data_IF_602741786969
#
_entry.id   IF_602741786969
#
_cell.length_a   1.000
_cell.length_b   1.000
_cell.length_c   1.000
_cell.angle_alpha   90.00
_cell.angle_beta   90.00
_cell.angle_gamma   90.00
#
_symmetry.space_group_name_H-M   'P 1'
#
loop_
_entity.id
_entity.type
_entity.pdbx_description
1 polymer ?
#
# COMPACT_ATOMS: atom_id res chain seq x y z
N UNK A 1 -38.84 2.85 8.16
CA UNK A 1 -38.62 2.20 7.42
C UNK A 1 -39.43 2.87 6.15
N UNK A 2 -38.40 3.66 5.51
CA UNK A 2 -38.05 4.64 4.57
C UNK A 2 -38.46 3.54 2.74
N UNK A 3 -37.68 2.59 3.25
CA UNK A 3 -38.00 1.54 1.93
C UNK A 3 -39.62 1.56 1.17
N UNK A 4 -40.28 0.82 2.45
CA UNK A 4 -41.75 1.05 2.37
C UNK A 4 -42.58 2.56 1.22
N UNK A 5 -41.71 3.32 1.37
CA UNK A 5 -42.41 4.48 0.68
C UNK A 5 -41.80 4.34 -1.15
N UNK A 6 -40.79 3.50 -1.16
CA UNK A 6 -40.24 3.51 -2.57
C UNK A 6 -41.52 2.28 -3.23
N UNK A 7 -41.39 2.81 -4.74
CA UNK A 7 -42.52 1.97 -5.01
C UNK A 7 -41.80 0.71 -5.70
N UNK A 8 -41.70 -0.36 -6.27
CA UNK A 8 -41.05 -1.65 -6.26
C UNK A 8 -39.71 -1.50 -7.18
N UNK A 9 -40.18 -0.74 -8.09
CA UNK A 9 -38.79 -0.52 -9.43
C UNK A 9 -37.56 0.37 -8.32
N UNK A 10 -38.16 1.49 -7.68
CA UNK A 10 -37.27 1.88 -6.62
C UNK A 10 -36.80 1.13 -5.90
N UNK A 11 -37.47 0.08 -5.14
CA UNK A 11 -36.61 -0.62 -4.60
C UNK A 11 -35.49 -1.73 -4.92
N UNK A 12 -35.77 -2.13 -6.11
CA UNK A 12 -35.21 -2.49 -6.81
C UNK A 12 -33.82 -2.09 -6.92
N UNK A 13 -33.74 -1.02 -8.07
CA UNK A 13 -32.69 0.04 -7.92
C UNK A 13 -31.80 0.79 -6.81
N UNK A 14 -32.77 0.26 -5.72
CA UNK A 14 -31.97 1.14 -4.54
C UNK A 14 -31.46 -0.05 -3.86
N UNK A 15 -32.04 -1.29 -3.68
CA UNK A 15 -30.97 -2.85 -3.78
C UNK A 15 -29.89 -3.12 -4.58
N UNK A 16 -29.99 -2.74 -5.91
CA UNK A 16 -29.14 -2.65 -6.54
C UNK A 16 -27.89 -1.70 -6.36
N UNK A 17 -28.29 -0.91 -6.18
CA UNK A 17 -27.41 0.97 -5.28
C UNK A 17 -26.86 0.04 -4.76
N UNK A 18 -27.17 -0.32 -3.03
CA UNK A 18 -26.19 -0.84 -2.47
C UNK A 18 -25.46 -1.86 -2.78
N UNK A 19 -26.02 -2.63 -3.34
CA UNK A 19 -25.28 -4.12 -3.74
C UNK A 19 -24.08 -3.60 -4.48
N UNK A 20 -24.16 -2.62 -5.32
CA UNK A 20 -23.01 -2.01 -6.12
C UNK A 20 -22.17 -0.80 -5.73
N UNK A 21 -22.72 -0.82 -3.88
CA UNK A 21 -22.05 0.31 -3.22
C UNK A 21 -21.98 1.68 -3.52
N UNK A 22 -22.82 2.44 -4.47
CA UNK A 22 -23.14 3.50 -4.27
C UNK A 22 -23.72 4.36 -2.86
N UNK A 23 -23.95 3.81 -2.02
CA UNK A 23 -24.25 4.47 -0.92
C UNK A 23 -23.41 4.50 0.07
N UNK A 24 -22.29 4.60 -0.07
CA UNK A 24 -21.35 4.72 1.45
C UNK A 24 -21.32 5.08 2.30
N UNK A 25 -22.01 6.57 2.63
CA UNK A 25 -22.40 7.35 3.38
C UNK A 25 -23.37 6.78 5.01
N UNK A 26 -24.23 5.97 3.87
CA UNK A 26 -25.35 5.47 4.98
C UNK A 26 -25.85 4.20 5.51
N UNK A 27 -24.79 3.31 4.24
CA UNK A 27 -24.86 2.21 4.55
C UNK A 27 -22.91 1.58 4.63
N UNK A 28 -22.54 2.21 5.62
CA UNK A 28 -20.93 1.86 5.31
C UNK A 28 -20.59 0.58 5.33
N UNK A 29 -21.57 0.23 6.73
CA UNK A 29 -21.05 -1.49 6.83
C UNK A 29 -21.71 -2.61 5.93
N UNK A 30 -23.05 -2.13 5.18
CA UNK A 30 -23.64 -3.57 4.55
C UNK A 30 -22.71 -3.41 3.27
N UNK A 31 -22.47 -1.85 2.77
CA UNK A 31 -21.35 -2.01 1.38
C UNK A 31 -20.43 -2.34 1.56
N UNK A 32 -19.19 -2.15 2.49
CA UNK A 32 -17.73 -2.81 3.21
C UNK A 32 -18.12 -4.20 2.96
N UNK A 33 -19.39 -4.77 3.64
CA UNK A 33 -19.96 -6.36 3.49
C UNK A 33 -19.87 -7.15 2.01
N UNK A 34 -20.95 -6.15 1.49
CA UNK A 34 -21.91 -6.90 0.71
C UNK A 34 -21.19 -6.78 -0.70
N UNK A 35 -19.82 -6.19 -1.13
CA UNK A 35 -19.07 -6.08 -1.63
C UNK A 35 -17.96 -6.61 -1.91
N UNK A 36 -16.89 -6.82 -3.06
CA UNK A 36 -15.42 -6.84 -3.12
C UNK A 36 -15.05 -5.78 -3.28
N UNK A 37 -15.57 -4.56 -4.16
CA UNK A 37 -14.85 -3.29 -4.09
C UNK A 37 -15.20 -2.39 -2.42
N UNK A 38 -15.88 -2.53 -2.34
CA UNK A 38 -16.02 -2.29 -0.72
C UNK A 38 -15.12 -2.81 0.31
N UNK A 39 -14.88 -3.87 0.41
CA UNK A 39 -14.13 -4.47 1.03
C UNK A 39 -12.74 -4.36 1.09
N UNK A 40 -12.33 -4.18 -0.27
CA UNK A 40 -10.86 -3.88 -0.96
C UNK A 40 -10.66 -2.70 -0.86
N UNK A 41 -11.36 -1.26 -0.41
CA UNK A 41 -11.34 0.26 -0.38
C UNK A 41 -11.24 0.40 1.08
N UNK A 42 -11.89 -0.32 1.77
CA UNK A 42 -11.98 -0.24 3.39
C UNK A 42 -10.32 -0.41 3.50
N UNK A 43 -10.25 -1.74 3.54
CA UNK A 43 -8.97 -2.76 4.13
C UNK A 43 -7.67 -1.76 3.41
N UNK A 44 -7.68 -1.56 1.92
CA UNK A 44 -6.72 -1.56 1.13
C UNK A 44 -6.94 0.03 0.49
N UNK A 45 -7.55 1.10 1.20
CA UNK A 45 -7.69 2.87 0.54
C UNK A 45 -6.19 3.16 -0.74
N UNK A 46 -4.88 2.76 -0.30
CA UNK A 46 -4.16 3.41 -0.86
C UNK A 46 -4.07 2.75 -2.42
N UNK A 47 -4.41 1.46 -2.61
CA UNK A 47 -4.76 0.15 -4.35
C UNK A 47 -5.86 0.87 -3.89
N UNK A 48 -6.41 1.83 -4.49
CA UNK A 48 -7.66 2.29 -5.12
C UNK A 48 -7.87 2.00 -6.46
N UNK A 49 -6.71 2.43 -7.12
CA UNK A 49 -6.59 1.84 -8.62
C UNK A 49 -6.64 0.57 -9.17
N UNK A 50 -6.23 -0.41 -8.54
CA UNK A 50 -6.47 -1.52 -8.47
C UNK A 50 -7.87 -2.14 -8.56
N UNK A 51 -9.08 -1.72 -7.80
CA UNK A 51 -10.43 -2.46 -7.46
C UNK A 51 -10.67 -1.04 -8.46
N UNK A 52 -10.37 0.03 -9.22
CA UNK A 52 -11.25 0.50 -10.76
C UNK A 52 -11.02 0.10 -11.65
N UNK A 53 -9.64 -0.28 -11.89
CA UNK A 53 -9.39 -1.47 -13.17
C UNK A 53 -10.02 -2.48 -13.06
N UNK A 54 -10.55 -3.19 -12.26
CA UNK A 54 -11.56 -4.39 -12.05
C UNK A 54 -12.57 -3.80 -12.26
N UNK A 55 -13.09 -2.61 -11.93
CA UNK A 55 -14.79 -2.10 -11.83
C UNK A 55 -14.29 -1.70 -13.27
N UNK A 56 -13.50 -1.35 -14.34
CA UNK A 56 -13.34 -0.86 -15.37
C UNK A 56 -13.43 -2.02 -16.53
N UNK A 57 -13.36 -3.51 -16.44
CA UNK A 57 -12.90 -4.82 -16.72
C UNK A 57 -14.45 -5.13 -16.50
N UNK A 58 -14.99 -5.15 -15.83
CA UNK A 58 -16.27 -5.69 -15.43
C UNK A 58 -17.82 -5.01 -16.17
N UNK A 59 -16.84 -3.49 -15.94
CA UNK A 59 -18.09 -2.05 -16.43
C UNK A 59 -19.21 -2.06 -15.33
N UNK A 60 -18.83 -2.21 -14.12
CA UNK A 60 -19.69 -2.06 -12.84
C UNK A 60 -18.67 -2.37 -11.69
N UNK A 61 -19.12 -1.80 -10.36
CA UNK A 61 -18.39 -2.03 -9.21
C UNK A 61 -18.30 -3.46 -8.89
N UNK A 62 -16.94 -3.48 -8.52
CA UNK A 62 -16.72 -5.83 -8.22
C UNK A 62 -17.44 -5.95 -7.14
N UNK A 63 -18.66 -7.32 -7.60
CA UNK A 63 -19.09 -7.55 -6.34
C UNK A 63 -18.72 -9.15 -5.73
N UNK A 64 -19.23 -10.17 -4.77
CA UNK A 64 -18.35 -10.99 -4.78
C UNK A 64 -18.56 -12.05 -5.41
N UNK A 65 -19.95 -12.26 -6.07
CA UNK A 65 -20.15 -12.81 -7.86
C UNK A 65 -18.99 -12.72 -8.60
N UNK A 66 -18.35 -12.05 -8.63
CA UNK A 66 -17.61 -11.82 -9.95
C UNK A 66 -16.13 -11.92 -9.81
N UNK A 67 -15.43 -12.74 -8.07
CA UNK A 67 -14.21 -12.95 -8.23
C UNK A 67 -14.65 -14.64 -8.55
N UNK A 68 -14.79 -14.62 -10.10
CA UNK A 68 -14.41 -15.59 -11.16
C UNK A 68 -12.74 -16.44 -11.69
N UNK A 69 -12.48 -17.21 -11.53
CA UNK A 69 -11.13 -17.31 -12.40
C UNK A 69 -11.02 -16.71 -13.16
N UNK A 70 -11.97 -16.55 -14.39
CA UNK A 70 -11.44 -15.93 -15.58
C UNK A 70 -11.52 -14.29 -15.58
N UNK A 71 -12.38 -13.66 -14.67
CA UNK A 71 -12.45 -12.20 -14.28
C UNK A 71 -10.89 -12.03 -13.75
N UNK A 72 -10.44 -12.90 -12.48
CA UNK A 72 -9.02 -12.59 -11.74
C UNK A 72 -7.99 -12.75 -13.18
N UNK A 73 -7.98 -13.78 -13.87
CA UNK A 73 -7.01 -13.89 -15.05
C UNK A 73 -6.72 -12.13 -15.78
N UNK A 74 -8.29 -11.68 -16.54
CA UNK A 74 -8.04 -10.68 -17.11
C UNK A 74 -7.25 -9.71 -16.05
N UNK A 75 -8.12 -9.54 -14.90
CA UNK A 75 -7.33 -8.56 -13.77
C UNK A 75 -6.16 -8.91 -13.73
N UNK A 76 -5.49 -9.81 -13.79
CA UNK A 76 -3.88 -10.31 -13.36
C UNK A 76 -3.22 -9.33 -14.46
N UNK A 77 -3.60 -10.13 -15.67
CA UNK A 77 -2.99 -9.16 -16.86
C UNK A 77 -2.92 -7.77 -17.14
N UNK A 78 -4.27 -7.42 -16.50
CA UNK A 78 -4.37 -6.12 -16.99
C UNK A 78 -3.15 -5.40 -15.43
N UNK A 79 -3.07 -5.61 -14.32
CA UNK A 79 -1.77 -5.22 -13.60
C UNK A 79 -0.91 -5.97 -14.05
N UNK A 80 -0.32 -6.91 -14.27
CA UNK A 80 1.03 -6.92 -15.30
C UNK A 80 1.76 -6.06 -16.07
N UNK A 81 0.40 -5.33 -16.92
CA UNK A 81 0.66 -4.49 -18.09
C UNK A 81 0.93 -2.86 -17.02
N UNK A 82 0.35 -2.87 -15.97
CA UNK A 82 0.23 -1.26 -15.04
C UNK A 82 1.19 -1.03 -14.01
N UNK A 83 1.84 -2.33 -13.76
CA UNK A 83 2.82 -2.57 -12.63
C UNK A 83 3.89 -3.09 -12.91
N UNK A 84 5.36 -2.52 -12.76
CA UNK A 84 6.42 -2.92 -12.59
C UNK A 84 6.20 -4.68 -11.72
N UNK A 85 7.04 -5.88 -11.77
CA UNK A 85 6.82 -7.26 -11.01
C UNK A 85 6.83 -6.95 -9.49
N UNK A 86 7.36 -6.53 -9.11
CA UNK A 86 7.42 -6.20 -7.86
C UNK A 86 6.39 -5.30 -7.16
N UNK A 87 5.68 -5.07 -8.00
CA UNK A 87 4.36 -3.78 -7.16
C UNK A 87 3.50 -5.11 -7.61
N UNK A 88 3.44 -5.21 -8.97
CA UNK A 88 2.51 -6.24 -9.02
C UNK A 88 2.32 -7.44 -7.96
N UNK A 89 3.15 -7.60 -7.58
CA UNK A 89 3.28 -8.91 -6.89
C UNK A 89 2.39 -8.24 -5.27
N UNK A 90 2.73 -7.10 -4.99
CA UNK A 90 1.96 -6.35 -3.82
C UNK A 90 0.46 -6.41 -4.11
N UNK A 91 0.05 -5.82 -4.97
CA UNK A 91 -1.13 -5.81 -5.34
C UNK A 91 -1.60 -7.00 -5.48
N UNK A 92 -1.31 -7.85 -6.49
CA UNK A 92 -1.66 -9.79 -6.27
C UNK A 92 -1.93 -9.81 -4.79
N UNK A 93 -0.76 -9.62 -3.74
CA UNK A 93 -1.12 -9.79 -2.33
C UNK A 93 -2.36 -9.25 -1.75
N UNK A 94 -2.84 -8.23 -2.29
CA UNK A 94 -3.57 -7.08 -1.92
C UNK A 94 -5.17 -8.29 -1.81
N UNK A 95 -5.32 -8.08 -2.67
CA UNK A 95 -6.74 -8.86 -3.86
C UNK A 95 -6.80 -10.25 -2.90
N UNK A 96 -5.76 -11.17 -2.81
CA UNK A 96 -5.53 -12.37 -2.09
C UNK A 96 -6.12 -11.95 -0.61
N UNK A 97 -5.40 -11.07 -0.12
CA UNK A 97 -5.93 -10.97 1.62
C UNK A 97 -7.55 -10.53 1.60
N UNK A 98 -8.06 -10.21 0.78
CA UNK A 98 -9.61 -9.48 1.03
C UNK A 98 -10.07 -10.91 0.74
N UNK A 99 -9.91 -11.76 -0.39
CA UNK A 99 -10.70 -12.64 -0.80
C UNK A 99 -10.64 -13.95 0.64
N UNK A 100 -9.24 -14.44 0.96
CA UNK A 100 -9.65 -15.33 2.22
C UNK A 100 -9.97 -14.37 3.51
N UNK A 101 -10.35 -13.65 3.95
CA UNK A 101 -10.72 -13.18 4.88
C UNK A 101 -12.26 -13.15 4.73
N UNK A 102 -13.05 -13.26 3.57
CA UNK A 102 -14.44 -13.32 3.27
C UNK A 102 -14.76 -14.54 2.85
N UNK A 103 -13.76 -15.38 2.17
CA UNK A 103 -14.11 -16.48 1.71
C UNK A 103 -15.15 -17.24 2.54
N UNK A 104 -15.45 -18.09 3.89
CA UNK A 104 -15.40 -18.38 4.31
C UNK A 104 -17.57 -18.15 4.87
N UNK A 105 -17.13 -16.30 4.42
CA UNK A 105 -18.55 -15.62 4.62
C UNK A 105 -19.05 -15.82 3.12
N UNK A 106 -18.98 -15.27 1.98
CA UNK A 106 -18.69 -15.24 0.19
C UNK A 106 -18.30 -16.63 -0.34
N UNK A 107 -20.34 -16.41 -1.06
CA UNK A 107 -19.33 -17.78 -1.99
C UNK A 107 -18.59 -17.17 -3.46
N UNK A 108 -17.23 -17.60 -3.05
CA UNK A 108 -16.11 -17.24 -3.65
C UNK A 108 -16.32 -18.19 -4.68
N UNK A 109 -16.79 -17.51 -6.45
CA UNK A 109 -16.50 -18.76 -7.70
C UNK A 109 -15.13 -19.06 -7.75
N UNK A 110 -13.68 -18.86 -7.44
CA UNK A 110 -12.64 -18.76 -7.74
C UNK A 110 -11.65 -19.55 -6.77
N UNK A 111 -11.66 -20.71 -6.76
CA UNK A 111 -11.03 -21.54 -5.69
C UNK A 111 -9.62 -21.99 -5.84
N UNK A 112 -9.30 -21.26 -7.47
CA UNK A 112 -7.89 -21.06 -8.03
C UNK A 112 -7.69 -19.74 -7.66
N UNK A 113 -7.54 -18.92 -7.22
CA UNK A 113 -7.41 -17.61 -7.26
C UNK A 113 -5.86 -17.49 -6.44
N UNK A 114 -5.84 -18.03 -5.43
CA UNK A 114 -3.90 -17.93 -4.75
C UNK A 114 -2.84 -18.69 -5.95
N UNK A 115 -3.56 -19.36 -7.32
CA UNK A 115 -2.35 -19.59 -7.92
C UNK A 115 -2.47 -18.94 -9.20
N UNK A 116 -3.86 -17.98 -9.38
CA UNK A 116 -4.10 -17.29 -10.48
C UNK A 116 -3.46 -15.88 -10.18
N UNK A 117 -3.03 -15.27 -9.34
CA UNK A 117 -2.54 -14.25 -7.99
C UNK A 117 -1.47 -14.50 -8.20
N UNK A 118 -0.50 -15.36 -8.67
CA UNK A 118 0.89 -15.83 -7.89
C UNK A 118 2.04 -15.05 -9.01
N UNK A 119 2.64 -14.62 -8.46
CA UNK A 119 3.80 -13.35 -9.06
C UNK A 119 5.11 -13.94 -8.17
N UNK A 120 6.55 -13.99 -8.78
CA UNK A 120 7.43 -14.20 -8.38
C UNK A 120 8.10 -13.00 -8.19
N UNK A 121 8.50 -12.40 -6.90
CA UNK A 121 9.82 -11.88 -7.33
C UNK A 121 10.90 -11.23 -8.36
N UNK A 122 11.05 -10.23 -8.35
CA UNK A 122 12.11 -9.73 -9.40
C UNK A 122 13.09 -9.74 -8.61
N UNK A 123 14.27 -9.92 -8.79
CA UNK A 123 15.78 -8.84 -8.23
C UNK A 123 15.43 -7.79 -8.70
N UNK A 124 16.21 -6.80 -8.08
CA UNK A 124 16.16 -5.52 -8.42
C UNK A 124 17.84 -5.00 -8.11
N UNK A 125 18.36 -4.58 -9.42
CA UNK A 125 19.80 -4.05 -8.91
C UNK A 125 19.77 -2.90 -8.15
N UNK A 126 20.52 -2.43 -7.04
CA UNK A 126 20.18 -1.46 -6.36
C UNK A 126 21.36 -0.73 -6.49
N UNK A 127 21.50 0.67 -6.99
CA UNK A 127 22.36 1.49 -7.34
C UNK A 127 22.85 2.38 -5.83
N UNK A 128 24.10 2.16 -5.67
CA UNK A 128 24.27 3.10 -4.37
C UNK A 128 25.70 3.88 -4.28
N UNK A 129 25.83 5.37 -4.02
CA UNK A 129 26.52 5.88 -3.77
C UNK A 129 28.18 5.55 -4.00
N UNK A 130 29.22 6.04 -4.62
CA UNK A 130 30.19 5.12 -4.35
C UNK A 130 31.23 6.54 -3.09
N UNK A 131 32.55 6.15 -2.70
CA UNK A 131 32.90 7.06 -1.50
C UNK A 131 32.97 8.48 -2.48
N UNK A 132 33.76 8.80 -3.13
CA UNK A 132 33.70 9.88 -4.07
C UNK A 132 32.69 10.99 -4.44
N UNK A 133 31.27 9.98 -4.60
CA UNK A 133 30.01 10.86 -4.70
C UNK A 133 29.73 11.06 -3.77
N UNK A 134 29.83 10.21 -2.50
CA UNK A 134 29.18 10.86 -1.01
C UNK A 134 30.24 11.78 -0.74
N UNK A 135 31.73 12.36 -0.93
CA UNK A 135 32.83 13.50 -0.73
C UNK A 135 32.20 14.29 -0.86
N UNK A 136 31.54 14.40 -2.66
CA UNK A 136 31.17 15.55 -3.47
C UNK A 136 30.14 16.04 -2.82
N UNK A 137 28.91 15.17 -2.12
CA UNK A 137 27.57 15.63 -1.57
C UNK A 137 28.48 16.44 -0.13
N UNK A 138 29.20 16.02 0.58
CA UNK A 138 29.99 16.36 1.24
C UNK A 138 30.18 18.03 1.71
N UNK A 139 31.25 17.79 0.77
CA UNK A 139 31.86 19.11 -0.29
C UNK A 139 30.81 20.25 -0.84
N UNK A 140 29.89 19.88 -1.14
CA UNK A 140 28.85 20.61 -2.18
C UNK A 140 28.39 21.84 -0.79
N UNK A 141 28.28 22.94 -1.30
CA UNK A 141 27.92 24.29 -0.02
C UNK A 141 26.13 25.14 -0.78
N UNK A 142 25.08 23.97 -0.42
CA UNK A 142 24.03 24.08 -1.07
C UNK A 142 23.35 25.85 -0.86
N UNK A 143 22.97 26.30 -1.51
CA UNK A 143 22.50 27.85 -1.48
C UNK A 143 20.98 27.85 -0.83
N UNK A 144 20.71 28.28 0.19
CA UNK A 144 19.73 28.58 0.87
C UNK A 144 19.22 26.74 2.16
N UNK A 145 18.73 27.76 2.76
CA UNK A 145 18.15 26.42 4.14
C UNK A 145 17.85 25.57 3.64
N UNK A 146 16.67 25.35 2.90
CA UNK A 146 16.14 23.64 2.35
C UNK A 146 16.97 23.06 2.10
N UNK A 147 17.97 23.65 1.01
CA UNK A 147 19.01 22.84 0.43
C UNK A 147 19.95 21.98 1.24
N UNK A 148 20.11 23.15 2.23
CA UNK A 148 21.51 22.32 3.40
C UNK A 148 20.69 21.31 4.24
N UNK A 149 18.97 21.86 4.62
CA UNK A 149 18.82 20.72 5.42
C UNK A 149 18.44 19.64 4.32
N UNK A 150 18.11 19.25 3.46
CA UNK A 150 18.17 18.12 2.19
C UNK A 150 19.43 17.45 2.29
N UNK A 151 20.75 17.99 2.02
CA UNK A 151 21.66 17.82 2.49
C UNK A 151 22.40 16.81 3.69
N UNK A 152 21.89 17.85 4.73
CA UNK A 152 22.44 16.80 6.37
C UNK A 152 21.74 16.09 6.20
N UNK A 153 20.64 16.59 5.90
CA UNK A 153 19.24 14.57 6.30
C UNK A 153 19.97 13.79 5.33
N UNK A 154 20.35 13.57 3.99
CA UNK A 154 20.64 12.70 3.45
C UNK A 154 22.29 12.17 3.92
N UNK A 155 22.88 12.58 4.08
CA UNK A 155 24.47 12.80 4.35
C UNK A 155 23.69 11.86 5.81
N UNK A 156 23.05 12.21 6.74
CA UNK A 156 23.18 11.54 7.53
C UNK A 156 22.03 10.12 7.75
N UNK A 157 21.42 9.67 6.77
CA UNK A 157 20.84 9.06 5.87
C UNK A 157 21.70 7.43 5.35
N UNK A 158 22.75 8.46 4.99
CA UNK A 158 23.87 7.30 4.34
C UNK A 158 24.88 6.71 5.66
N UNK A 159 25.27 7.85 6.14
CA UNK A 159 26.39 7.90 7.56
C UNK A 159 25.67 6.97 8.26
N UNK A 160 24.89 6.98 8.99
CA UNK A 160 23.69 5.99 9.68
C UNK A 160 22.92 4.94 9.39
N UNK A 161 22.68 4.67 8.51
CA UNK A 161 21.88 3.50 7.60
C UNK A 161 20.29 3.93 8.05
N UNK A 162 19.89 5.19 8.95
CA UNK A 162 18.89 5.24 9.02
C UNK A 162 17.78 5.53 8.45
N UNK A 163 16.16 5.44 8.69
CA UNK A 163 15.80 5.69 7.79
C UNK A 163 15.26 7.25 7.71
N UNK A 164 15.35 7.94 6.93
CA UNK A 164 14.54 9.47 7.29
C UNK A 164 13.50 9.43 7.88
N UNK A 165 12.43 8.89 8.48
CA UNK A 165 11.40 9.56 9.34
C UNK A 165 12.41 9.04 10.71
N UNK A 166 13.33 7.97 10.68
CA UNK A 166 13.98 8.26 12.26
C UNK A 166 15.16 9.16 12.02
N UNK A 167 15.78 9.76 10.92
CA UNK A 167 16.62 10.56 11.33
C UNK A 167 15.78 12.24 11.33
N UNK A 168 14.58 12.47 10.77
CA UNK A 168 13.90 13.58 11.27
C UNK A 168 13.68 13.80 13.00
N UNK A 169 13.88 12.26 13.21
CA UNK A 169 13.84 12.23 15.23
C UNK A 169 15.01 12.11 16.00
N UNK A 170 16.10 11.79 15.49
CA UNK A 170 16.95 12.27 16.18
C UNK A 170 17.78 13.68 16.76
N UNK A 171 17.65 13.74 17.76
CA UNK A 171 18.48 14.78 18.43
C UNK A 171 19.55 14.90 19.17
N UNK A 172 20.32 15.97 19.56
CA UNK A 172 21.74 15.54 20.38
C UNK A 172 21.65 14.76 21.58
N UNK A 173 20.70 14.14 22.13
CA UNK A 173 20.39 13.37 23.00
C UNK A 173 20.60 11.72 23.06
N UNK A 174 20.04 11.43 21.50
CA UNK A 174 20.44 9.88 21.31
C UNK A 174 22.19 9.76 21.05
N UNK A 175 22.51 10.76 21.45
CA UNK A 175 24.41 10.66 21.77
C UNK A 175 24.51 9.75 22.99
N UNK A 176 24.90 8.52 23.00
CA UNK A 176 25.53 8.29 24.52
C UNK A 176 26.15 9.11 25.47
N UNK A 177 26.42 8.70 26.77
CA UNK A 177 27.01 9.73 27.37
C UNK A 177 28.54 9.33 27.02
N UNK A 178 28.86 8.54 26.29
CA UNK A 178 30.55 8.22 26.15
C UNK A 178 31.18 9.08 24.72
N UNK A 179 30.00 9.67 24.26
CA UNK A 179 30.21 10.37 22.71
C UNK A 179 30.37 9.58 21.89
N UNK A 180 30.25 8.27 21.94
CA UNK A 180 31.02 7.47 20.67
C UNK A 180 29.83 6.71 19.83
N UNK A 181 28.78 6.58 20.33
CA UNK A 181 27.27 6.02 19.32
C UNK A 181 26.13 6.94 19.71
N UNK A 182 25.03 7.01 18.40
CA UNK A 182 24.35 7.10 18.16
C UNK A 182 23.27 5.95 18.93
N UNK A 183 22.45 6.34 19.68
CA UNK A 183 21.38 5.22 19.91
C UNK A 183 20.23 6.04 19.98
N UNK A 184 19.41 5.13 19.03
CA UNK A 184 17.85 5.50 18.64
C UNK A 184 16.84 4.03 18.68
N UNK A 185 15.73 4.29 19.07
CA UNK A 185 14.78 3.42 18.78
C UNK A 185 14.18 3.36 17.03
N UNK A 186 14.06 2.57 16.28
CA UNK A 186 13.55 2.68 15.06
C UNK A 186 12.13 2.82 15.01
N UNK A 187 11.73 3.52 14.26
CA UNK A 187 9.90 3.62 14.72
C UNK A 187 9.04 2.64 13.79
N UNK A 188 9.71 1.88 13.03
CA UNK A 188 8.96 0.93 11.87
C UNK A 188 9.33 -0.51 12.92
N UNK A 189 10.04 -0.84 13.18
CA UNK A 189 10.81 -2.17 14.09
C UNK A 189 10.76 -2.03 15.69
N UNK A 190 10.11 -1.03 16.09
CA UNK A 190 10.51 -1.15 17.79
C UNK A 190 12.05 -1.23 17.78
N UNK A 191 13.03 -1.41 17.44
CA UNK A 191 14.23 -2.17 17.77
C UNK A 191 15.83 -1.49 18.21
N UNK A 192 15.98 -0.96 18.97
CA UNK A 192 17.19 0.07 19.20
C UNK A 192 18.30 0.00 18.22
N UNK A 193 18.85 0.83 17.98
CA UNK A 193 19.98 0.97 17.07
C UNK A 193 21.04 1.86 17.09
N UNK A 194 22.33 1.33 17.54
CA UNK A 194 23.42 1.61 18.08
C UNK A 194 24.63 1.66 17.11
N UNK A 195 24.50 3.15 16.39
CA UNK A 195 25.42 3.64 15.25
C UNK A 195 26.93 3.84 15.86
N UNK A 196 28.02 3.72 15.40
CA UNK A 196 29.18 3.96 16.04
C UNK A 196 29.23 5.43 15.43
N UNK A 197 29.73 6.61 16.27
CA UNK A 197 30.18 8.07 15.64
C UNK A 197 32.04 8.05 15.75
N UNK A 198 32.43 8.01 14.24
CA UNK A 198 33.22 8.29 13.92
C UNK A 198 34.10 9.68 14.34
N UNK A 199 35.61 10.15 14.64
CA UNK A 199 35.89 11.24 14.90
C UNK A 199 36.32 12.02 14.33
#
# INVERSE_FOLDING_TARGET
DWERLLSPVQQEKYKLAIKQGWFSNYHSNAWRHNTFYGAYIWKYPKYIKVVRMFEELLGHKPLWEDITDDNLRDLFEKIKENYAPNSAKTVCATIKAVIRENDSTKEIKSPTFGKILRTKAVPVQSVYLSDEEIDRIINYNPRGQTRRYVQRMFLMECLCGARYSDCQRITPENIDDTGHFLVYVAQKTKTEVRVPLHK
#
